data_IF_833886003276
#
_entry.id   IF_833886003276
#
_cell.length_a   1.000
_cell.length_b   1.000
_cell.length_c   1.000
_cell.angle_alpha   90.00
_cell.angle_beta   90.00
_cell.angle_gamma   90.00
#
_symmetry.space_group_name_H-M   'P 1'
#
loop_
_entity.id
_entity.type
_entity.pdbx_description
1 polymer ?
#
# COMPACT_ATOMS: atom_id res chain seq x y z
N UNK A 1 9.83 -35.73 46.69
CA UNK A 1 9.19 -36.41 45.65
C UNK A 1 8.16 -35.93 45.42
N UNK A 2 7.84 -35.06 44.31
CA UNK A 2 8.19 -35.90 42.54
C UNK A 2 6.55 -36.40 42.57
N UNK A 3 5.97 -35.49 41.71
CA UNK A 3 5.69 -35.86 40.35
C UNK A 3 5.31 -34.10 40.09
N UNK A 4 6.40 -33.33 38.98
CA UNK A 4 5.60 -32.01 38.23
C UNK A 4 5.62 -32.39 37.28
N UNK A 5 4.01 -32.76 36.72
CA UNK A 5 3.31 -32.94 35.49
C UNK A 5 3.24 -31.73 34.50
N UNK A 6 4.99 -30.86 33.86
CA UNK A 6 4.42 -30.29 33.16
C UNK A 6 4.43 -30.73 32.32
N UNK A 7 2.91 -30.45 31.16
CA UNK A 7 2.60 -30.58 30.31
C UNK A 7 3.12 -29.54 28.85
N UNK A 8 4.52 -29.57 28.82
CA UNK A 8 5.31 -29.27 27.25
C UNK A 8 4.57 -30.02 26.32
N UNK A 9 3.23 -28.96 26.30
CA UNK A 9 2.81 -28.66 25.06
C UNK A 9 3.90 -27.74 23.82
N UNK A 10 4.00 -28.31 22.89
CA UNK A 10 5.19 -27.47 22.27
C UNK A 10 4.52 -26.95 21.77
N UNK A 11 4.64 -24.94 21.41
CA UNK A 11 4.70 -24.49 20.82
C UNK A 11 3.52 -24.51 19.48
N UNK A 12 2.65 -23.81 19.46
CA UNK A 12 1.66 -23.78 18.55
C UNK A 12 2.34 -22.68 17.85
N UNK A 13 3.09 -23.20 17.29
CA UNK A 13 4.17 -22.07 16.05
C UNK A 13 2.43 -22.10 14.99
N UNK A 14 2.05 -20.94 15.70
CA UNK A 14 0.98 -19.86 14.46
C UNK A 14 1.18 -20.38 13.17
N UNK A 15 1.73 -21.39 12.23
CA UNK A 15 1.91 -21.46 11.31
C UNK A 15 0.56 -20.55 10.58
N UNK A 16 0.53 -19.53 10.74
CA UNK A 16 -0.36 -18.27 9.52
C UNK A 16 0.33 -18.37 8.59
N UNK A 17 0.47 -19.33 8.05
CA UNK A 17 0.98 -19.46 6.77
C UNK A 17 0.21 -19.49 5.32
N UNK A 18 -0.66 -18.58 5.47
CA UNK A 18 -1.40 -18.50 3.92
C UNK A 18 -2.66 -18.67 3.87
N UNK A 19 -3.64 -16.86 5.19
CA UNK A 19 -4.54 -16.67 4.30
C UNK A 19 -4.12 -15.58 2.57
N UNK A 20 -4.84 -16.58 1.81
CA UNK A 20 -4.48 -16.67 0.22
C UNK A 20 -4.23 -14.87 0.52
N UNK A 21 -3.41 -14.23 -0.64
CA UNK A 21 -3.36 -13.29 -0.76
C UNK A 21 -4.71 -12.48 -1.05
N UNK A 22 -5.45 -13.35 -2.13
CA UNK A 22 -6.93 -13.10 -2.34
C UNK A 22 -7.99 -12.84 -1.09
N UNK A 23 -7.44 -13.40 -0.02
CA UNK A 23 -8.32 -12.87 1.21
C UNK A 23 -7.90 -12.13 1.85
N UNK A 24 -6.78 -11.27 1.42
CA UNK A 24 -6.46 -10.49 2.11
C UNK A 24 -6.42 -9.11 1.26
N UNK A 25 -6.53 -9.21 0.23
CA UNK A 25 -7.12 -7.99 -0.91
C UNK A 25 -8.58 -8.08 -0.68
N UNK A 26 -9.24 -8.98 -0.50
CA UNK A 26 -11.22 -8.54 -0.44
C UNK A 26 -10.94 -8.05 0.91
N UNK A 27 -10.36 -8.13 2.05
CA UNK A 27 -10.66 -7.49 3.53
C UNK A 27 -10.39 -5.99 3.07
N UNK A 28 -9.08 -5.74 2.84
CA UNK A 28 -8.74 -4.62 2.17
C UNK A 28 -9.41 -3.67 1.04
N UNK A 29 -9.96 -4.37 0.51
CA UNK A 29 -11.26 -3.79 -0.71
C UNK A 29 -12.52 -3.47 0.01
N UNK A 30 -12.69 -4.15 1.19
CA UNK A 30 -13.95 -3.79 2.05
C UNK A 30 -13.75 -2.49 3.25
N UNK A 31 -12.16 -2.66 3.41
CA UNK A 31 -11.99 -1.63 4.07
C UNK A 31 -11.86 -0.21 3.36
N UNK A 32 -11.77 -0.09 2.18
CA UNK A 32 -11.40 0.64 0.80
C UNK A 32 -10.22 1.25 1.47
N UNK A 33 -9.02 -0.04 1.35
CA UNK A 33 -7.51 0.79 1.90
C UNK A 33 -7.42 0.32 0.46
N UNK A 34 -7.11 0.96 -0.98
CA UNK A 34 -6.71 0.33 -1.99
C UNK A 34 -5.44 0.34 -2.06
N UNK A 35 -4.70 1.55 -0.96
CA UNK A 35 -3.47 1.93 -1.28
C UNK A 35 -2.38 0.86 -0.94
N UNK A 36 -2.74 0.14 0.69
CA UNK A 36 -2.65 -0.98 1.28
C UNK A 36 -2.75 -2.04 -0.17
N UNK A 37 -3.63 -2.05 -0.52
CA UNK A 37 -3.94 -3.50 -1.40
C UNK A 37 -3.33 -3.57 -2.59
N UNK A 38 -2.67 -1.85 -3.27
CA UNK A 38 -1.61 -2.28 -4.27
C UNK A 38 -0.45 -2.60 -3.80
N UNK A 39 -0.08 -2.04 -2.41
CA UNK A 39 1.15 -2.46 -1.89
C UNK A 39 1.65 -4.12 -1.89
N UNK A 40 0.19 -4.50 -1.40
CA UNK A 40 0.45 -6.28 -1.20
C UNK A 40 0.66 -6.65 -2.41
N UNK A 41 0.02 -6.37 -3.59
CA UNK A 41 0.43 -6.36 -4.46
C UNK A 41 1.29 -6.37 -5.57
N UNK A 42 2.09 -5.43 -5.24
CA UNK A 42 3.83 -5.25 -5.08
C UNK A 42 4.38 -6.19 -4.27
N UNK A 43 3.98 -6.95 -3.41
CA UNK A 43 4.98 -7.11 -2.36
C UNK A 43 5.24 -8.63 -2.72
N UNK A 44 3.50 -9.65 -3.15
CA UNK A 44 3.11 -10.50 -3.64
C UNK A 44 3.41 -11.09 -4.63
N UNK A 45 3.38 -11.69 -5.62
CA UNK A 45 3.49 -12.06 -7.05
C UNK A 45 1.94 -12.49 -7.39
N UNK A 46 1.77 -11.77 -8.39
CA UNK A 46 0.59 -11.47 -8.50
C UNK A 46 0.00 -12.88 -9.17
N UNK A 47 -0.73 -13.81 -9.29
CA UNK A 47 -1.43 -14.13 -9.73
C UNK A 47 -2.68 -14.39 -10.59
N UNK A 48 -3.14 -14.95 -11.34
CA UNK A 48 -4.22 -14.94 -11.98
C UNK A 48 -5.41 -14.32 -11.50
N UNK A 49 -5.72 -15.15 -10.60
CA UNK A 49 -7.03 -15.50 -9.25
C UNK A 49 -7.30 -13.63 -8.63
N UNK A 50 -5.81 -12.89 -8.72
CA UNK A 50 -5.58 -11.64 -7.59
C UNK A 50 -5.48 -10.82 -8.63
N UNK A 51 -5.80 -11.31 -10.00
CA UNK A 51 -5.44 -9.70 -11.15
C UNK A 51 -5.80 -8.83 -11.01
N UNK A 52 -7.10 -8.94 -11.30
CA UNK A 52 -8.21 -8.34 -10.69
C UNK A 52 -8.45 -7.37 -10.10
N UNK A 53 -8.45 -8.00 -8.70
CA UNK A 53 -8.21 -6.76 -7.52
C UNK A 53 -7.13 -5.92 -7.78
N UNK A 54 -5.72 -6.65 -7.47
CA UNK A 54 -4.89 -5.70 -8.33
C UNK A 54 -5.01 -4.48 -9.24
N UNK A 55 -5.63 -5.06 -10.33
CA UNK A 55 -5.69 -3.40 -11.28
C UNK A 55 -6.80 -2.77 -10.90
N UNK A 56 -7.81 -3.40 -9.94
CA UNK A 56 -8.56 -2.17 -9.72
C UNK A 56 -7.85 -1.38 -7.96
N UNK A 57 -7.11 -1.89 -7.12
CA UNK A 57 -6.07 -1.13 -6.45
C UNK A 57 -5.33 -0.28 -7.18
N UNK A 58 -5.01 -0.44 -8.28
CA UNK A 58 -4.17 0.01 -8.99
C UNK A 58 -4.77 1.62 -9.71
N UNK A 59 -5.76 1.20 -9.91
CA UNK A 59 -6.75 2.36 -10.46
C UNK A 59 -7.33 2.92 -9.40
N UNK A 60 -7.81 2.50 -8.10
CA UNK A 60 -8.31 3.33 -7.19
C UNK A 60 -7.42 4.19 -6.58
N UNK A 61 -6.11 3.64 -6.48
CA UNK A 61 -5.28 4.40 -5.59
C UNK A 61 -4.65 5.80 -7.17
N UNK A 62 -4.49 5.48 -7.80
CA UNK A 62 -4.16 6.40 -9.01
C UNK A 62 -5.24 7.27 -9.36
N UNK A 63 -6.57 7.12 -9.10
CA UNK A 63 -7.86 7.97 -8.77
C UNK A 63 -7.27 9.03 -7.85
N UNK A 64 -7.26 8.58 -6.78
CA UNK A 64 -6.28 9.42 -5.33
C UNK A 64 -5.53 10.24 -5.28
N UNK A 65 -4.62 9.66 -6.25
CA UNK A 65 -2.94 10.27 -6.13
C UNK A 65 -3.80 11.37 -7.44
N UNK A 66 -4.35 11.05 -8.19
CA UNK A 66 -4.44 12.26 -9.40
C UNK A 66 -5.85 13.46 -8.67
N UNK A 67 -6.29 12.87 -7.65
CA UNK A 67 -7.33 13.94 -7.15
C UNK A 67 -6.67 14.75 -5.90
N UNK A 68 -5.06 13.97 -5.66
CA UNK A 68 -4.52 14.97 -4.64
C UNK A 68 -3.69 15.65 -5.16
N UNK A 69 -3.28 15.35 -6.29
CA UNK A 69 -2.31 16.04 -7.26
C UNK A 69 -3.29 17.59 -7.89
N UNK A 70 -4.57 16.86 -8.69
CA UNK A 70 -5.57 17.87 -8.89
C UNK A 70 -6.12 19.13 -8.00
N UNK A 71 -6.13 18.24 -6.72
CA UNK A 71 -6.64 19.80 -5.67
C UNK A 71 -5.91 20.42 -5.50
N UNK A 72 -4.47 20.08 -5.60
CA UNK A 72 -3.41 21.02 -5.06
C UNK A 72 -2.62 21.69 -5.55
N UNK A 73 -2.73 21.05 -7.45
CA UNK A 73 -2.66 21.88 -8.33
C UNK A 73 -3.42 23.17 -8.83
N UNK A 74 -4.57 23.32 -8.16
CA UNK A 74 -5.24 24.35 -8.49
C UNK A 74 -5.46 25.84 -7.15
N UNK A 75 -4.29 25.06 -5.99
CA UNK A 75 -4.19 26.32 -5.11
C UNK A 75 -2.75 26.96 -5.46
N UNK A 76 -2.43 27.75 -5.42
CA UNK A 76 -1.30 28.60 -5.42
C UNK A 76 -0.19 28.21 -4.58
N UNK A 77 1.15 27.83 -5.44
CA UNK A 77 2.39 27.31 -4.51
C UNK A 77 2.13 27.72 -3.54
N UNK A 78 1.79 28.11 -2.76
CA UNK A 78 2.21 29.01 -1.66
C UNK A 78 2.27 27.53 -0.44
N UNK A 79 3.40 27.06 -0.37
CA UNK A 79 3.84 26.03 1.40
C UNK A 79 2.52 24.89 1.35
N UNK A 80 2.51 23.78 0.19
CA UNK A 80 1.76 22.72 0.17
C UNK A 80 2.21 21.87 1.30
N UNK A 81 1.87 21.90 2.62
CA UNK A 81 2.11 20.74 3.49
C UNK A 81 1.46 19.15 3.33
N UNK A 82 2.50 18.97 2.21
CA UNK A 82 1.73 17.76 2.13
C UNK A 82 1.61 17.01 3.56
N UNK A 83 0.83 16.02 4.12
CA UNK A 83 0.49 15.46 5.11
C UNK A 83 1.84 13.78 5.16
N UNK A 84 2.96 14.44 6.29
CA UNK A 84 4.00 13.78 6.17
C UNK A 84 3.94 11.82 5.94
N UNK A 85 2.65 11.51 6.45
CA UNK A 85 2.43 10.37 6.08
C UNK A 85 2.11 9.82 4.81
N UNK A 86 1.02 10.63 4.11
CA UNK A 86 1.49 10.71 2.64
C UNK A 86 2.26 10.92 1.95
N UNK A 87 3.81 11.57 2.38
CA UNK A 87 4.92 11.90 1.72
C UNK A 87 5.38 10.84 1.78
N UNK A 88 5.38 9.97 2.68
CA UNK A 88 5.53 8.39 2.54
C UNK A 88 5.35 8.02 1.94
N UNK A 89 4.32 7.78 2.05
CA UNK A 89 3.50 6.91 0.97
C UNK A 89 3.41 6.54 -0.52
N UNK A 90 3.59 7.91 -0.96
CA UNK A 90 3.97 8.15 -2.18
C UNK A 90 5.23 8.21 -2.70
N UNK A 91 6.30 8.73 -1.82
CA UNK A 91 7.96 8.06 -2.39
C UNK A 91 8.08 6.55 -1.90
N UNK A 92 7.15 6.09 -1.32
CA UNK A 92 7.37 4.08 -1.24
C UNK A 92 7.06 3.91 -2.79
N UNK A 93 5.32 4.39 -3.11
CA UNK A 93 4.57 3.89 -4.48
C UNK A 93 5.93 4.69 -5.57
N UNK A 94 6.14 5.38 -5.54
CA UNK A 94 7.06 6.13 -6.91
C UNK A 94 8.90 5.20 -6.70
N UNK A 95 9.23 4.84 -5.49
CA UNK A 95 10.22 3.94 -5.56
C UNK A 95 10.23 2.46 -6.15
N UNK A 96 8.82 1.96 -6.01
CA UNK A 96 8.29 0.17 -5.69
C UNK A 96 8.35 -0.09 -7.76
N UNK A 97 7.28 1.48 -8.08
CA UNK A 97 6.94 1.05 -9.03
C UNK A 97 7.19 1.51 -10.40
N UNK A 98 8.61 1.68 -11.31
CA UNK A 98 8.70 2.64 -12.30
C UNK A 98 7.38 3.20 -13.19
N UNK A 99 6.34 2.39 -13.65
CA UNK A 99 5.46 3.46 -14.08
C UNK A 99 4.57 4.50 -13.61
N UNK A 100 4.42 3.88 -12.32
CA UNK A 100 4.18 5.49 -11.45
C UNK A 100 5.23 6.66 -11.41
N UNK A 101 6.24 5.96 -11.15
CA UNK A 101 7.71 7.38 -10.97
C UNK A 101 8.04 8.27 -12.55
N UNK A 102 7.38 7.03 -13.62
CA UNK A 102 7.25 7.99 -15.02
C UNK A 102 6.13 8.87 -15.04
N UNK A 103 4.96 8.07 -14.52
CA UNK A 103 3.73 9.51 -14.59
C UNK A 103 3.71 10.44 -13.74
N UNK A 104 4.48 10.06 -12.54
CA UNK A 104 3.82 11.21 -11.27
C UNK A 104 5.49 11.53 -11.20
N UNK A 105 6.71 11.15 -11.24
CA UNK A 105 7.90 11.64 -10.63
C UNK A 105 8.11 13.30 -10.53
N UNK A 106 7.71 13.65 -12.07
CA UNK A 106 7.81 14.95 -12.10
C UNK A 106 7.20 15.67 -11.71
N UNK A 107 5.93 15.42 -11.25
CA UNK A 107 4.89 16.61 -10.68
C UNK A 107 4.83 16.33 -9.03
N UNK A 108 5.36 15.30 -8.43
CA UNK A 108 5.97 15.26 -7.28
C UNK A 108 7.23 16.06 -6.94
N UNK A 109 8.18 15.74 -7.65
CA UNK A 109 9.21 16.64 -7.55
C UNK A 109 8.98 18.09 -7.70
N UNK A 110 8.05 18.42 -8.39
CA UNK A 110 7.53 20.28 -8.61
C UNK A 110 7.01 20.59 -7.15
N UNK A 111 5.82 19.19 -6.58
CA UNK A 111 5.37 19.89 -5.59
C UNK A 111 6.60 19.61 -4.23
N UNK A 112 7.67 18.88 -4.34
CA UNK A 112 7.99 18.82 -2.95
C UNK A 112 9.82 19.59 -3.08
N UNK A 113 9.84 20.90 -4.04
CA UNK A 113 11.08 21.44 -4.53
C UNK A 113 10.69 23.06 -4.24
N UNK A 114 9.95 23.23 -3.19
CA UNK A 114 9.52 24.76 -2.13
C UNK A 114 10.36 24.70 -1.29
N UNK A 115 11.67 24.59 -0.95
CA UNK A 115 12.49 24.41 -0.03
C UNK A 115 14.02 25.18 -0.53
#
# INVERSE_FOLDING_TARGET
>A
MGRILICILPFFVVSDCGRSLKDKLIVLQKEEKFEEMLLLCFSEKETADTKELCDLATEKTAAGIDKILFEKTELPFSQITVDPEWKKKIETILRNNETFRNRYGNLWKKMIQDD
#
